data_IF_975383392834
#
_entry.id   IF_975383392834
#
_cell.length_a   1.000
_cell.length_b   1.000
_cell.length_c   1.000
_cell.angle_alpha   90.00
_cell.angle_beta   90.00
_cell.angle_gamma   90.00
#
_symmetry.space_group_name_H-M   'P 1'
#
loop_
_entity.id
_entity.type
_entity.pdbx_description
1 polymer ?
#
# COMPACT_ATOMS: atom_id res chain seq x y z
N UNK A 1 18.13 -17.32 16.83
CA UNK A 1 16.45 -17.82 16.63
C UNK A 1 15.32 -16.63 15.87
N UNK A 2 15.69 -16.64 14.09
CA UNK A 2 15.00 -15.49 14.20
C UNK A 2 13.41 -15.60 14.14
N UNK A 3 13.17 -14.56 14.38
CA UNK A 3 11.76 -14.40 14.60
C UNK A 3 10.57 -15.13 14.15
N UNK A 4 9.37 -15.11 14.76
CA UNK A 4 8.15 -15.66 13.83
C UNK A 4 7.62 -14.57 12.77
N UNK A 5 8.08 -13.72 12.50
CA UNK A 5 7.78 -12.58 11.85
C UNK A 5 8.87 -12.63 11.02
N UNK A 6 10.42 -12.55 10.77
CA UNK A 6 10.98 -12.83 10.26
C UNK A 6 10.57 -13.90 9.42
N UNK A 7 10.17 -15.29 9.66
CA UNK A 7 10.00 -16.14 9.08
C UNK A 7 9.23 -16.28 8.29
N UNK A 8 7.83 -15.58 8.82
CA UNK A 8 6.78 -15.43 7.92
C UNK A 8 7.03 -14.33 6.57
N UNK A 9 7.55 -13.57 6.58
CA UNK A 9 8.17 -12.55 5.28
C UNK A 9 8.99 -13.46 4.78
N UNK A 10 9.99 -14.18 5.11
CA UNK A 10 10.73 -15.02 4.39
C UNK A 10 9.54 -16.63 3.37
N UNK A 11 9.12 -16.54 4.44
CA UNK A 11 7.60 -17.88 3.92
C UNK A 11 6.61 -17.18 2.70
N UNK A 12 6.38 -15.98 3.42
CA UNK A 12 5.44 -15.30 2.23
C UNK A 12 5.96 -14.71 0.69
N UNK A 13 7.26 -14.44 0.58
CA UNK A 13 8.35 -13.61 -0.56
C UNK A 13 8.23 -14.79 -1.36
N UNK A 14 9.05 -16.00 -0.61
CA UNK A 14 9.13 -17.49 -1.38
C UNK A 14 7.82 -17.60 -2.19
N UNK A 15 6.46 -17.86 -1.46
CA UNK A 15 5.48 -18.34 -2.13
C UNK A 15 4.97 -16.96 -3.08
N UNK A 16 5.35 -15.74 -3.29
CA UNK A 16 5.06 -14.95 -3.98
C UNK A 16 5.99 -15.15 -5.20
N UNK A 17 6.97 -15.43 -4.89
CA UNK A 17 7.71 -16.24 -6.37
C UNK A 17 7.59 -16.92 -7.12
N UNK A 18 7.43 -18.27 -6.19
CA UNK A 18 7.23 -19.15 -7.02
C UNK A 18 5.60 -19.14 -7.72
N UNK A 19 4.75 -18.22 -7.03
CA UNK A 19 2.87 -17.93 -7.82
C UNK A 19 3.58 -17.41 -8.75
N UNK A 20 4.59 -15.96 -9.43
CA UNK A 20 4.70 -15.37 -9.91
C UNK A 20 5.71 -16.41 -11.04
N UNK A 21 6.47 -16.98 -11.39
CA UNK A 21 7.10 -18.60 -11.72
C UNK A 21 6.14 -19.78 -12.29
N UNK A 22 4.96 -19.58 -12.10
CA UNK A 22 3.61 -20.38 -11.67
C UNK A 22 2.83 -19.60 -13.45
N UNK A 23 2.76 -18.66 -13.18
CA UNK A 23 1.87 -17.83 -14.38
C UNK A 23 2.85 -18.06 -15.71
N UNK A 24 3.71 -18.86 -16.70
CA UNK A 24 3.41 -18.92 -18.09
C UNK A 24 2.98 -20.10 -18.34
N UNK A 25 3.20 -21.01 -17.42
CA UNK A 25 2.73 -22.31 -17.52
C UNK A 25 1.02 -22.57 -17.11
N UNK A 26 0.38 -21.57 -16.87
CA UNK A 26 -1.61 -21.87 -16.77
C UNK A 26 -1.82 -21.05 -17.56
N UNK A 27 -2.60 -21.90 -18.69
CA UNK A 27 -3.24 -21.64 -19.73
C UNK A 27 -4.76 -21.49 -20.00
N UNK A 28 -5.12 -21.81 -18.56
CA UNK A 28 -6.44 -22.21 -18.17
C UNK A 28 -7.23 -21.28 -16.93
N UNK A 29 -7.83 -20.07 -17.51
CA UNK A 29 -8.41 -19.38 -16.85
C UNK A 29 -9.26 -19.79 -15.40
N UNK A 30 -9.33 -20.56 -15.21
CA UNK A 30 -9.83 -21.01 -13.79
C UNK A 30 -8.52 -21.08 -12.71
N UNK A 31 -7.75 -21.59 -13.47
CA UNK A 31 -6.19 -21.91 -13.07
C UNK A 31 -5.71 -20.79 -12.42
N UNK A 32 -5.85 -19.64 -13.37
CA UNK A 32 -5.23 -18.61 -13.44
C UNK A 32 -5.94 -17.65 -12.62
N UNK A 33 -7.18 -17.86 -12.24
CA UNK A 33 -8.03 -17.24 -10.97
C UNK A 33 -7.39 -17.74 -9.54
N UNK A 34 -7.63 -19.31 -9.80
CA UNK A 34 -7.36 -19.78 -8.57
C UNK A 34 -5.83 -19.80 -8.13
N UNK A 35 -4.66 -19.56 -9.30
CA UNK A 35 -3.35 -19.02 -8.50
C UNK A 35 -3.80 -17.63 -7.77
N UNK A 36 -4.58 -16.48 -9.17
CA UNK A 36 -4.80 -15.12 -8.23
C UNK A 36 -5.13 -15.13 -6.86
N UNK A 37 -6.09 -16.29 -5.92
CA UNK A 37 -6.39 -16.27 -4.76
C UNK A 37 -5.41 -16.32 -4.17
N UNK A 38 -4.05 -17.55 -4.18
CA UNK A 38 -3.21 -17.87 -3.72
C UNK A 38 -2.16 -16.63 -3.72
N UNK A 39 -2.22 -16.00 -4.75
CA UNK A 39 -1.14 -14.69 -4.83
C UNK A 39 -1.76 -13.51 -3.90
N UNK A 40 -2.84 -13.57 -3.76
CA UNK A 40 -3.20 -12.36 -2.98
C UNK A 40 -3.33 -12.85 -1.15
N UNK A 41 -3.14 -14.33 -0.96
CA UNK A 41 -3.18 -14.55 0.34
C UNK A 41 -1.98 -14.59 0.64
N UNK A 42 -1.21 -14.88 0.04
CA UNK A 42 0.32 -14.57 -0.11
C UNK A 42 1.18 -12.79 -0.01
N UNK A 43 0.11 -12.24 -0.51
CA UNK A 43 0.57 -10.99 -1.08
C UNK A 43 -0.02 -10.39 0.89
N UNK A 44 -0.98 -11.02 1.30
CA UNK A 44 -1.47 -10.16 2.43
C UNK A 44 -0.51 -10.70 3.71
N UNK A 45 -0.11 -11.39 3.44
CA UNK A 45 0.97 -12.11 4.68
C UNK A 45 2.35 -11.39 4.40
N UNK A 46 2.23 -10.95 3.35
CA UNK A 46 4.02 -10.43 2.99
C UNK A 46 3.71 -9.02 3.41
N UNK A 47 2.77 -8.18 3.16
CA UNK A 47 3.06 -6.91 3.20
C UNK A 47 2.34 -6.50 5.24
N UNK A 48 2.08 -7.56 5.44
CA UNK A 48 1.74 -7.24 7.27
C UNK A 48 2.99 -7.74 7.64
N UNK A 49 3.41 -8.55 7.53
CA UNK A 49 4.81 -9.13 7.69
C UNK A 49 6.33 -8.26 7.79
N UNK A 50 6.29 -7.65 6.84
CA UNK A 50 7.19 -6.84 6.49
C UNK A 50 7.05 -5.49 7.30
N UNK A 51 5.55 -4.88 7.01
CA UNK A 51 5.37 -3.88 7.83
C UNK A 51 5.87 -4.05 9.52
N UNK A 52 5.06 -4.90 9.97
CA UNK A 52 5.51 -5.10 11.27
C UNK A 52 6.85 -5.19 12.15
N UNK A 53 7.75 -6.24 10.83
CA UNK A 53 9.12 -6.33 11.28
C UNK A 53 9.80 -4.78 11.59
N UNK A 54 9.12 -4.15 10.30
CA UNK A 54 9.95 -2.57 10.29
C UNK A 54 9.06 -1.70 11.36
N UNK A 55 8.55 -1.73 12.05
CA UNK A 55 7.45 -1.65 13.29
C UNK A 55 8.40 -1.43 14.27
N UNK A 56 8.84 -2.68 14.81
CA UNK A 56 9.27 -3.19 15.78
C UNK A 56 10.92 -2.98 15.96
N UNK A 57 11.40 -2.54 14.67
CA UNK A 57 12.92 -2.42 14.55
C UNK A 57 12.90 -0.08 14.75
N UNK A 58 11.77 0.06 14.74
CA UNK A 58 11.47 1.55 14.31
C UNK A 58 11.77 2.18 16.08
N UNK A 59 12.45 3.34 17.10
CA UNK A 59 11.97 3.81 17.96
C UNK A 59 10.63 4.12 18.56
N UNK A 60 10.36 4.06 19.35
CA UNK A 60 8.62 4.47 19.58
C UNK A 60 8.79 6.08 19.43
N UNK A 61 9.87 6.88 19.68
CA UNK A 61 9.72 8.24 19.32
C UNK A 61 9.71 8.80 18.45
N UNK A 62 10.44 8.02 17.48
CA UNK A 62 10.64 8.21 15.77
C UNK A 62 9.85 7.88 14.95
N UNK A 63 8.52 7.14 15.40
CA UNK A 63 7.77 5.92 14.68
C UNK A 63 7.29 6.22 13.01
N UNK A 64 6.84 7.39 13.43
CA UNK A 64 6.05 8.23 12.24
C UNK A 64 7.15 8.68 11.03
N UNK A 65 7.74 9.17 11.45
CA UNK A 65 9.51 9.05 10.65
C UNK A 65 9.93 7.83 9.98
N UNK A 66 10.12 6.79 10.79
CA UNK A 66 10.67 5.61 10.57
C UNK A 66 9.28 4.87 9.38
N UNK A 67 8.16 4.86 10.17
CA UNK A 67 7.10 4.40 8.63
C UNK A 67 7.02 4.94 7.50
N UNK A 68 7.44 6.62 7.38
CA UNK A 68 7.57 7.53 6.49
C UNK A 68 8.90 6.88 5.40
N UNK A 69 9.91 6.25 6.21
CA UNK A 69 11.01 6.22 5.20
C UNK A 69 10.53 4.62 4.66
N UNK A 70 9.95 3.80 5.20
CA UNK A 70 9.68 2.54 4.80
C UNK A 70 8.71 2.41 3.43
N UNK A 71 7.48 3.83 3.81
CA UNK A 71 6.88 3.76 2.48
C UNK A 71 7.63 4.19 1.48
N UNK A 72 8.62 5.25 1.43
CA UNK A 72 9.74 5.64 0.28
C UNK A 72 9.29 4.38 -0.45
N UNK A 73 10.33 3.76 -0.29
CA UNK A 73 10.87 2.22 -0.24
C UNK A 73 9.58 1.68 -1.08
N UNK A 74 8.29 1.75 -0.53
CA UNK A 74 7.22 1.13 -1.00
C UNK A 74 6.32 1.85 -2.46
N UNK A 75 6.34 3.30 -2.20
CA UNK A 75 6.34 4.09 -3.58
C UNK A 75 6.98 3.66 -4.73
N UNK A 76 8.72 4.29 -4.52
CA UNK A 76 9.68 3.39 -5.22
C UNK A 76 9.65 1.91 -5.96
N UNK A 77 8.60 1.65 -5.23
CA UNK A 77 8.81 0.24 -5.81
C UNK A 77 7.30 0.02 -7.12
N UNK A 78 6.32 0.86 -6.38
CA UNK A 78 5.59 0.75 -7.23
C UNK A 78 5.19 1.54 -8.55
N UNK A 79 6.16 2.97 -8.66
CA UNK A 79 6.39 4.10 -9.74
C UNK A 79 7.82 2.89 -10.83
N UNK A 80 8.37 2.46 -10.06
CA UNK A 80 9.35 2.07 -10.82
C UNK A 80 8.98 0.68 -11.74
N UNK A 81 8.25 -0.09 -10.95
CA UNK A 81 7.89 -1.68 -11.46
C UNK A 81 7.05 -1.67 -12.59
N UNK A 82 6.07 -0.73 -12.48
CA UNK A 82 4.99 -0.89 -13.68
C UNK A 82 5.87 -0.62 -14.94
N UNK A 83 6.63 0.66 -15.00
CA UNK A 83 8.01 1.31 -16.23
C UNK A 83 8.17 0.36 -16.28
N UNK A 84 9.15 -0.49 -15.99
CA UNK A 84 10.05 -1.25 -15.99
C UNK A 84 9.50 -2.57 -17.00
N UNK A 85 8.09 -2.98 -16.47
CA UNK A 85 7.45 -3.73 -16.82
C UNK A 85 7.28 -3.68 -18.13
N UNK A 86 6.49 -2.66 -18.17
CA UNK A 86 6.47 -2.62 -19.54
C UNK A 86 7.02 -2.87 -20.31
N UNK A 87 8.37 -1.92 -20.17
CA UNK A 87 8.83 -1.79 -20.93
C UNK A 87 9.83 -3.26 -21.59
N UNK A 88 10.09 -4.34 -20.54
CA UNK A 88 10.66 -5.55 -20.84
C UNK A 88 9.63 -6.47 -21.77
N UNK A 89 8.31 -5.72 -21.08
CA UNK A 89 7.00 -6.61 -21.69
C UNK A 89 6.80 -6.52 -23.43
N UNK A 90 6.87 -4.70 -23.69
CA UNK A 90 6.92 -4.59 -25.06
C UNK A 90 8.60 -5.24 -25.85
N UNK A 91 9.78 -4.80 -25.64
CA UNK A 91 10.83 -4.55 -26.09
C UNK A 91 10.86 -6.29 -25.94
N UNK A 92 10.94 -7.45 -25.46
CA UNK A 92 11.34 -8.88 -25.44
C UNK A 92 9.82 -9.48 -25.13
N UNK A 93 9.43 -9.91 -24.53
CA UNK A 93 8.08 -11.03 -23.84
C UNK A 93 7.95 -11.39 -22.59
N UNK A 94 6.47 -11.99 -22.31
CA UNK A 94 5.95 -12.07 -20.98
C UNK A 94 7.06 -12.95 -20.32
N UNK A 95 7.75 -14.07 -20.91
CA UNK A 95 8.50 -15.26 -20.02
C UNK A 95 9.75 -14.05 -19.82
N UNK A 96 10.28 -13.37 -20.71
CA UNK A 96 11.58 -12.71 -19.59
C UNK A 96 10.90 -11.46 -19.24
N UNK A 97 9.93 -11.18 -19.11
CA UNK A 97 9.52 -10.23 -17.76
C UNK A 97 8.95 -11.17 -16.30
N UNK A 98 8.22 -12.43 -16.80
CA UNK A 98 8.17 -13.16 -15.09
C UNK A 98 9.36 -13.33 -14.33
N UNK A 99 10.32 -14.11 -15.76
CA UNK A 99 11.81 -14.59 -15.35
C UNK A 99 12.65 -13.00 -14.62
N UNK A 100 12.66 -12.17 -14.62
CA UNK A 100 13.29 -11.30 -14.95
C UNK A 100 12.65 -10.61 -13.20
N UNK A 101 11.66 -11.08 -13.09
CA UNK A 101 10.36 -10.73 -11.25
C UNK A 101 10.88 -11.59 -10.40
N UNK A 102 11.68 -12.96 -11.07
CA UNK A 102 11.48 -14.21 -10.25
C UNK A 102 13.01 -13.53 -9.54
N UNK A 103 14.18 -13.04 -10.49
CA UNK A 103 14.99 -12.83 -10.08
C UNK A 103 15.39 -11.86 -8.98
N UNK A 104 14.59 -10.76 -9.70
CA UNK A 104 14.13 -9.46 -8.46
C UNK A 104 13.81 -10.24 -7.05
N UNK A 105 12.54 -10.83 -6.81
CA UNK A 105 12.19 -11.56 -5.97
C UNK A 105 13.00 -12.31 -5.34
N UNK A 106 14.25 -13.35 -5.83
CA UNK A 106 15.27 -13.88 -5.16
C UNK A 106 16.00 -12.66 -4.93
N UNK A 107 16.17 -12.30 -5.26
CA UNK A 107 17.63 -10.71 -4.60
C UNK A 107 16.99 -10.48 -3.42
N UNK A 108 15.54 -9.99 -3.50
CA UNK A 108 14.89 -9.70 -2.16
C UNK A 108 14.71 -10.40 -0.73
N UNK A 109 15.28 -11.96 -1.51
CA UNK A 109 14.32 -12.85 -0.29
C UNK A 109 16.09 -12.71 -0.01
N UNK A 110 17.03 -12.66 -0.33
CA UNK A 110 18.49 -13.04 -0.26
C UNK A 110 18.97 -11.56 1.20
N UNK A 111 18.26 -10.24 0.30
CA UNK A 111 18.82 -9.62 1.11
C UNK A 111 17.33 -9.02 2.68
N UNK A 112 16.42 -10.46 2.71
CA UNK A 112 15.85 -10.47 3.91
C UNK A 112 16.70 -11.08 4.47
N UNK A 113 17.79 -11.64 4.65
CA UNK A 113 18.18 -12.88 5.50
C UNK A 113 19.25 -12.15 6.11
N UNK A 114 19.50 -10.54 5.67
CA UNK A 114 20.47 -10.33 6.09
C UNK A 114 19.82 -8.94 6.79
N UNK A 115 18.78 -8.86 7.41
CA UNK A 115 17.67 -8.01 7.62
C UNK A 115 17.60 -8.62 9.35
N UNK A 116 18.14 -8.07 10.26
CA UNK A 116 18.16 -8.04 11.73
C UNK A 116 17.04 -8.03 12.04
N UNK A 117 16.07 -8.84 12.76
CA UNK A 117 14.77 -8.94 13.33
C UNK A 117 14.81 -8.88 14.81
N UNK A 118 14.79 -8.06 15.92
CA UNK A 118 14.98 -7.69 17.43
C UNK A 118 14.02 -8.88 18.05
N UNK A 119 14.70 -9.47 18.91
CA UNK A 119 13.80 -10.99 19.20
C UNK A 119 13.18 -10.85 20.52
N UNK A 120 12.01 -11.45 20.31
CA UNK A 120 10.60 -11.79 21.02
C UNK A 120 9.99 -10.78 21.74
N UNK A 121 8.35 -10.87 21.67
CA UNK A 121 7.59 -10.95 22.48
C UNK A 121 7.27 -12.10 22.93
N UNK A 122 7.34 -12.67 24.00
CA UNK A 122 6.34 -14.08 24.19
C UNK A 122 5.23 -14.17 24.07
N UNK A 123 4.86 -14.69 22.95
CA UNK A 123 3.32 -14.55 23.04
C UNK A 123 2.45 -15.55 23.93
N UNK A 124 1.87 -15.53 24.84
CA UNK A 124 1.15 -16.22 25.53
C UNK A 124 0.36 -17.17 24.16
N UNK A 125 0.49 -18.45 24.35
CA UNK A 125 -0.63 -18.86 23.51
C UNK A 125 -2.24 -18.61 23.83
N UNK A 126 -2.69 -17.98 23.31
CA UNK A 126 -4.39 -17.52 23.12
C UNK A 126 -4.51 -18.42 22.57
N UNK A 127 -6.12 -18.64 22.78
CA UNK A 127 -6.57 -19.88 21.50
C UNK A 127 -6.84 -18.90 20.52
N UNK A 128 -6.50 -19.69 19.35
CA UNK A 128 -7.38 -19.22 18.37
C UNK A 128 -8.42 -18.98 17.93
N UNK A 129 -8.42 -17.41 17.82
CA UNK A 129 -10.25 -16.61 17.13
C UNK A 129 -9.43 -15.87 15.73
N UNK A 130 -10.35 -16.35 14.41
CA UNK A 130 -10.20 -16.05 13.85
C UNK A 130 -10.16 -14.45 13.69
N UNK A 131 -11.76 -14.31 13.87
CA UNK A 131 -12.26 -12.58 14.09
C UNK A 131 -11.31 -12.00 14.96
N UNK A 132 -10.86 -11.92 16.16
CA UNK A 132 -10.03 -11.06 16.67
C UNK A 132 -8.33 -11.02 16.11
N UNK A 133 -7.86 -12.09 15.21
CA UNK A 133 -6.81 -11.86 14.27
C UNK A 133 -6.86 -11.03 12.94
N UNK A 134 -8.23 -11.21 12.59
CA UNK A 134 -8.56 -10.75 11.40
C UNK A 134 -8.56 -8.42 11.88
N UNK A 135 -9.51 -8.68 12.98
CA UNK A 135 -9.93 -7.17 13.16
C UNK A 135 -9.51 -7.16 14.53
N UNK A 136 -8.48 -6.21 14.46
CA UNK A 136 -8.59 -5.60 16.03
C UNK A 136 -9.06 -4.63 16.80
N UNK A 137 -9.74 -4.84 17.44
CA UNK A 137 -10.82 -3.71 17.78
C UNK A 137 -10.33 -2.74 18.25
N UNK A 138 -9.29 -2.53 18.68
CA UNK A 138 -8.76 -1.55 19.43
C UNK A 138 -8.32 -0.69 18.80
N UNK A 139 -8.51 -0.66 17.30
CA UNK A 139 -7.69 0.17 16.24
C UNK A 139 -9.46 0.07 15.12
N UNK A 140 -10.52 0.18 15.33
CA UNK A 140 -11.66 0.16 14.40
C UNK A 140 -11.67 1.51 13.90
N UNK A 141 -11.74 2.38 14.40
CA UNK A 141 -11.94 3.94 14.04
C UNK A 141 -11.00 4.62 13.36
N UNK A 142 -9.15 4.30 13.54
CA UNK A 142 -8.29 4.50 12.09
C UNK A 142 -8.56 3.43 10.80
N UNK A 143 -9.09 2.18 11.23
CA UNK A 143 -9.70 1.01 9.88
C UNK A 143 -10.77 1.94 9.17
N UNK A 144 -11.44 2.16 9.86
CA UNK A 144 -12.78 3.03 9.34
C UNK A 144 -12.53 4.51 8.42
N UNK A 145 -11.48 5.30 8.99
CA UNK A 145 -10.79 6.27 8.22
C UNK A 145 -9.95 5.98 7.09
N UNK A 146 -9.16 4.74 7.14
CA UNK A 146 -8.57 4.01 6.39
C UNK A 146 -9.22 4.02 5.02
N UNK A 147 -10.60 3.11 5.49
CA UNK A 147 -11.72 2.77 3.98
C UNK A 147 -12.30 3.97 3.69
N UNK A 148 -12.46 4.91 4.22
CA UNK A 148 -13.00 6.56 3.78
C UNK A 148 -11.93 7.19 3.22
N UNK A 149 -11.01 6.97 3.31
CA UNK A 149 -9.47 7.62 2.73
C UNK A 149 -9.54 6.74 1.26
N UNK A 150 -9.41 5.52 1.57
CA UNK A 150 -8.67 4.65 0.18
C UNK A 150 -10.39 4.48 -0.83
N UNK A 151 -11.21 4.75 -0.19
CA UNK A 151 -12.19 5.39 -1.33
C UNK A 151 -12.32 6.22 -2.47
N UNK A 152 -12.06 7.08 -1.73
CA UNK A 152 -11.57 8.52 -2.60
C UNK A 152 -10.60 8.51 -3.75
N UNK A 153 -9.70 7.20 -3.02
CA UNK A 153 -8.39 7.04 -4.05
C UNK A 153 -8.81 5.78 -4.82
N UNK A 154 -9.41 4.96 -5.04
CA UNK A 154 -9.43 3.95 -5.64
C UNK A 154 -10.82 4.16 -6.48
N UNK A 155 -11.68 5.49 -6.23
CA UNK A 155 -12.08 6.24 -7.23
C UNK A 155 -11.25 6.82 -8.46
N UNK A 156 -10.56 7.27 -8.01
CA UNK A 156 -9.42 8.14 -8.98
C UNK A 156 -8.98 6.87 -9.54
N UNK A 157 -7.89 5.87 -9.16
CA UNK A 157 -7.33 4.63 -10.07
C UNK A 157 -8.32 4.27 -10.87
N UNK A 158 -9.44 4.26 -10.88
CA UNK A 158 -10.50 3.35 -11.30
C UNK A 158 -11.25 3.91 -12.93
N UNK A 159 -11.81 5.67 -12.33
CA UNK A 159 -12.45 6.07 -13.09
C UNK A 159 -11.21 7.26 -13.92
N UNK A 160 -10.32 7.56 -13.27
CA UNK A 160 -9.61 9.14 -14.16
C UNK A 160 -9.40 8.49 -15.17
N UNK A 161 -8.58 7.64 -15.50
CA UNK A 161 -7.94 7.19 -16.91
C UNK A 161 -9.12 7.71 -17.97
N UNK A 162 -10.49 7.28 -17.80
CA UNK A 162 -11.50 6.98 -18.64
C UNK A 162 -12.14 8.54 -18.74
N UNK A 163 -12.13 9.14 -17.32
CA UNK A 163 -12.58 10.52 -17.51
C UNK A 163 -11.65 11.31 -18.29
N UNK A 164 -10.42 11.54 -18.24
CA UNK A 164 -9.71 12.14 -19.27
C UNK A 164 -9.87 12.05 -20.04
N UNK A 165 -9.92 10.40 -20.97
CA UNK A 165 -10.66 10.43 -22.39
C UNK A 165 -11.46 10.82 -22.80
N UNK A 166 -12.77 11.11 -21.87
CA UNK A 166 -14.18 11.85 -22.12
C UNK A 166 -13.97 13.34 -22.60
N UNK A 167 -12.69 13.86 -21.57
CA UNK A 167 -12.38 15.20 -21.54
C UNK A 167 -11.38 15.80 -22.71
N UNK A 168 -10.82 14.92 -23.83
CA UNK A 168 -10.00 14.64 -24.47
C UNK A 168 -8.76 15.45 -23.62
N UNK A 169 -8.17 15.00 -22.46
CA UNK A 169 -7.11 15.27 -21.67
C UNK A 169 -6.23 13.98 -21.94
N UNK A 170 -5.29 14.15 -22.67
CA UNK A 170 -3.97 13.07 -23.38
C UNK A 170 -2.88 12.74 -22.10
N UNK A 171 -2.58 13.87 -21.47
CA UNK A 171 -1.26 13.40 -20.11
C UNK A 171 -1.77 13.00 -19.33
N UNK A 172 -2.88 11.98 -18.71
CA UNK A 172 -3.33 11.22 -17.53
C UNK A 172 -2.78 10.90 -16.74
N UNK A 173 -1.32 10.42 -17.37
CA UNK A 173 -0.29 9.72 -16.66
C UNK A 173 0.24 10.73 -15.37
N UNK A 174 0.64 11.98 -15.83
CA UNK A 174 0.99 13.22 -14.84
C UNK A 174 0.21 13.38 -13.64
N UNK A 175 -0.93 12.90 -13.64
CA UNK A 175 -1.64 12.63 -11.86
C UNK A 175 -0.96 11.60 -11.39
N UNK A 176 -0.69 10.61 -11.76
CA UNK A 176 0.20 9.55 -11.24
C UNK A 176 1.20 9.61 -10.96
N UNK A 177 2.16 10.16 -11.37
CA UNK A 177 3.53 10.42 -11.54
C UNK A 177 4.00 11.65 -10.72
N UNK A 178 3.26 12.87 -10.36
CA UNK A 178 2.74 13.97 -9.54
C UNK A 178 2.98 13.89 -8.36
N UNK A 179 1.39 12.98 -8.04
CA UNK A 179 0.85 12.49 -7.30
C UNK A 179 2.17 11.61 -6.25
N UNK A 180 2.73 10.34 -6.66
CA UNK A 180 3.47 9.59 -6.61
C UNK A 180 4.79 10.32 -5.85
N UNK A 181 5.20 11.29 -6.55
CA UNK A 181 6.47 12.36 -6.63
C UNK A 181 6.46 13.35 -4.84
N UNK A 182 5.71 14.51 -4.99
CA UNK A 182 5.02 15.07 -3.57
C UNK A 182 4.77 13.90 -3.07
N UNK A 183 3.95 13.00 -2.87
CA UNK A 183 4.03 12.14 -1.78
C UNK A 183 5.08 11.71 -1.20
N UNK A 184 6.14 11.46 -1.83
CA UNK A 184 7.76 10.47 -2.29
C UNK A 184 7.87 11.81 -1.11
N UNK A 185 8.28 13.07 -1.54
CA UNK A 185 8.78 14.06 -0.76
C UNK A 185 8.68 15.14 0.53
N UNK A 186 7.40 14.49 0.76
CA UNK A 186 6.59 15.28 1.54
C UNK A 186 6.95 14.40 2.76
N UNK A 187 6.95 13.37 2.67
CA UNK A 187 7.22 11.87 3.63
C UNK A 187 8.62 12.34 4.72
N UNK A 188 9.76 12.75 4.56
CA UNK A 188 10.71 12.82 6.02
C UNK A 188 10.09 14.23 6.34
N UNK A 189 9.76 15.17 5.79
CA UNK A 189 9.09 16.02 6.80
C UNK A 189 7.81 16.01 7.82
N UNK A 190 6.57 14.81 6.46
CA UNK A 190 5.21 14.44 7.11
C UNK A 190 5.24 13.93 8.72
N UNK A 191 6.38 12.79 8.58
CA UNK A 191 6.75 12.10 9.37
C UNK A 191 7.52 12.53 10.62
N UNK A 192 8.01 13.61 10.44
CA UNK A 192 8.58 14.45 12.03
C UNK A 192 7.41 15.45 12.52
N UNK A 193 6.81 15.91 11.10
CA UNK A 193 4.80 16.53 12.04
C UNK A 193 4.71 15.61 12.58
N UNK A 194 4.57 14.22 12.10
CA UNK A 194 3.47 13.76 13.11
C UNK A 194 3.83 13.20 14.28
N UNK A 195 5.27 13.13 14.43
CA UNK A 195 5.81 12.59 15.62
C UNK A 195 5.51 13.62 16.54
N UNK A 196 5.85 15.11 16.00
CA UNK A 196 5.45 15.95 16.70
C UNK A 196 4.43 16.70 17.29
N UNK A 197 2.80 16.40 16.72
CA UNK A 197 1.71 17.27 16.37
C UNK A 197 0.80 16.76 16.90
N UNK A 198 0.78 14.99 16.62
CA UNK A 198 0.39 13.93 16.30
C UNK A 198 -0.72 13.83 15.33
N UNK A 199 -1.67 12.41 14.99
CA UNK A 199 -2.60 12.62 13.64
C UNK A 199 -3.21 13.39 13.01
N UNK A 200 -4.17 14.14 13.63
CA UNK A 200 -5.42 15.26 14.08
C UNK A 200 -4.83 16.12 13.04
N UNK A 201 -3.50 17.02 13.20
CA UNK A 201 -3.33 18.07 12.22
C UNK A 201 -2.99 17.76 10.58
N UNK A 202 -2.35 16.31 10.70
CA UNK A 202 -2.19 15.72 8.70
C UNK A 202 -3.39 15.51 8.62
N UNK A 203 -4.42 14.42 9.59
CA UNK A 203 -5.69 14.03 8.65
C UNK A 203 -6.39 15.60 8.47
N UNK A 204 -6.27 16.34 9.14
CA UNK A 204 -7.38 17.23 8.58
C UNK A 204 -6.97 18.18 7.50
N UNK A 205 -5.56 18.24 7.35
CA UNK A 205 -4.75 18.93 6.20
C UNK A 205 -5.14 18.03 5.02
N UNK A 206 -4.49 16.49 5.14
CA UNK A 206 -5.13 15.66 3.85
C UNK A 206 -6.55 15.49 3.72
N UNK A 207 -7.66 15.51 4.23
CA UNK A 207 -8.61 16.09 3.92
C UNK A 207 -9.23 17.07 3.48
N UNK A 208 -8.49 18.14 3.94
CA UNK A 208 -8.60 19.57 3.23
C UNK A 208 -8.22 19.59 1.24
N UNK A 209 -7.13 19.56 1.39
CA UNK A 209 -6.16 18.93 0.32
C UNK A 209 -7.07 17.79 -0.63
N UNK A 210 -7.20 16.81 0.06
CA UNK A 210 -8.13 15.99 -0.54
C UNK A 210 -9.48 16.21 -1.52
N UNK A 211 -10.07 17.02 -0.51
CA UNK A 211 -11.44 17.74 -0.52
C UNK A 211 -11.75 18.75 -2.21
N UNK A 212 -10.37 19.68 -2.38
CA UNK A 212 -10.06 20.24 -3.02
C UNK A 212 -9.51 19.91 -4.57
N UNK A 213 -8.22 18.74 -3.98
CA UNK A 213 -8.20 17.82 -5.34
C UNK A 213 -9.47 17.36 -5.94
N UNK A 214 -10.60 16.92 -5.72
CA UNK A 214 -11.61 16.34 -6.14
C UNK A 214 -12.53 16.96 -6.26
N UNK A 215 -12.81 18.11 -6.41
CA UNK A 215 -13.37 19.27 -6.90
C UNK A 215 -12.50 20.06 -8.07
N UNK A 216 -11.42 20.39 -8.06
CA UNK A 216 -10.90 20.28 -9.18
C UNK A 216 -10.80 19.48 -10.24
N UNK A 217 -10.50 18.03 -9.86
CA UNK A 217 -11.00 16.76 -10.73
C UNK A 217 -12.42 16.95 -11.71
N UNK A 218 -13.30 16.98 -10.59
CA UNK A 218 -14.70 17.22 -10.92
C UNK A 218 -14.72 18.43 -12.01
N UNK A 219 -14.21 19.20 -12.12
CA UNK A 219 -14.45 20.18 -13.17
C UNK A 219 -13.45 20.33 -13.88
N UNK A 220 -12.36 19.43 -14.45
CA UNK A 220 -11.25 19.12 -15.05
C UNK A 220 -11.53 19.52 -16.73
N UNK A 221 -10.65 20.36 -17.55
CA UNK A 221 -10.73 20.64 -18.75
C UNK A 221 -9.79 20.51 -19.66
N UNK A 222 -8.49 20.80 -18.50
CA UNK A 222 -6.94 20.43 -19.27
C UNK A 222 -6.37 20.10 -18.29
N UNK A 223 -5.01 19.95 -18.93
CA UNK A 223 -3.56 19.39 -17.83
C UNK A 223 -3.25 19.79 -16.89
N UNK A 224 -3.00 21.75 -16.71
CA UNK A 224 -3.33 22.46 -15.70
C UNK A 224 -3.88 21.95 -14.47
N UNK A 225 -5.05 22.36 -14.55
CA UNK A 225 -5.90 21.21 -13.83
C UNK A 225 -5.85 20.13 -12.77
N UNK A 226 -5.46 19.08 -13.80
CA UNK A 226 -4.99 17.74 -13.63
C UNK A 226 -3.72 17.63 -12.72
N UNK A 227 -2.67 18.68 -12.89
CA UNK A 227 -1.45 18.59 -12.23
C UNK A 227 -2.14 19.52 -10.81
N UNK A 228 -2.21 20.57 -11.00
CA UNK A 228 -2.98 21.12 -9.41
C UNK A 228 -3.64 20.03 -8.75
N UNK A 229 -4.51 19.45 -8.93
CA UNK A 229 -5.23 18.28 -8.35
C UNK A 229 -4.47 17.46 -8.28
N UNK A 230 -3.38 16.56 -8.81
CA UNK A 230 -2.31 15.41 -7.97
C UNK A 230 -1.30 16.11 -7.39
N UNK A 231 -1.02 17.31 -7.53
CA UNK A 231 0.02 17.65 -6.41
C UNK A 231 -0.68 17.85 -4.91
N UNK A 232 -2.04 18.56 -5.10
CA UNK A 232 -2.44 18.68 -3.51
C UNK A 232 -3.69 17.14 -3.29
N UNK A 233 -3.59 16.19 -4.06
CA UNK A 233 -3.42 14.53 -3.64
C UNK A 233 -2.89 13.95 -3.11
N UNK A 234 -1.52 14.34 -3.73
CA UNK A 234 -0.39 13.58 -3.24
C UNK A 234 0.48 13.97 -2.08
N UNK A 235 0.03 15.43 -2.04
CA UNK A 235 0.33 16.22 -0.67
C UNK A 235 -0.61 15.81 0.46
N UNK A 236 -1.66 15.08 0.04
CA UNK A 236 -2.89 15.12 1.30
C UNK A 236 -3.14 13.56 1.66
N UNK A 237 -3.60 12.65 0.57
CA UNK A 237 -3.15 11.20 0.73
C UNK A 237 -1.83 10.73 0.20
N UNK A 238 -0.73 11.42 0.07
CA UNK A 238 0.10 10.29 0.44
C UNK A 238 1.25 10.60 1.44
N UNK A 239 0.52 11.75 2.33
CA UNK A 239 0.88 11.91 4.05
C UNK A 239 0.03 10.95 4.74
N UNK A 240 -1.46 10.86 4.52
CA UNK A 240 -2.35 10.58 5.73
C UNK A 240 -2.23 8.71 5.96
N UNK A 241 -2.05 8.06 4.41
CA UNK A 241 -2.03 6.71 4.50
C UNK A 241 -0.70 6.58 5.75
N UNK A 242 0.61 6.57 5.86
CA UNK A 242 1.84 6.35 6.76
C UNK A 242 1.15 6.99 8.25
N UNK A 243 0.46 8.19 7.98
CA UNK A 243 0.10 8.69 9.36
C UNK A 243 -0.95 8.06 10.04
N UNK A 244 -1.78 7.33 9.13
CA UNK A 244 -2.92 6.40 9.96
C UNK A 244 -2.54 5.04 10.23
N UNK A 245 -1.25 4.38 9.47
CA UNK A 245 -0.65 3.24 9.92
C UNK A 245 0.50 3.26 11.38
N UNK A 246 0.90 4.90 11.58
CA UNK A 246 1.32 4.72 12.37
C UNK A 246 1.04 5.19 13.84
N UNK A 247 -0.41 5.84 13.35
CA UNK A 247 -2.00 6.01 14.78
C UNK A 247 -2.17 4.37 15.00
N UNK A 248 -2.34 3.41 14.38
CA UNK A 248 -3.35 2.21 14.14
C UNK A 248 -2.03 1.65 14.60
N UNK A 249 -0.77 1.55 14.75
CA UNK A 249 0.44 0.57 15.35
C UNK A 249 0.77 1.14 16.86
N UNK A 250 0.43 2.38 17.03
CA UNK A 250 0.55 2.97 18.17
C UNK A 250 -0.17 2.77 19.64
N UNK A 251 -1.59 2.42 18.97
CA UNK A 251 -2.66 2.09 19.85
C UNK A 251 -2.81 1.20 20.68
N UNK A 252 -1.72 0.00 20.38
CA UNK A 252 -1.64 -1.37 20.38
C UNK A 252 -0.58 -1.76 20.77
N UNK A 253 -0.62 -2.31 22.11
CA UNK A 253 0.71 -3.37 22.78
C UNK A 253 1.46 -4.21 21.35
N UNK A 254 2.50 -4.36 21.88
CA UNK A 254 3.58 -4.59 20.76
C UNK A 254 3.07 -6.16 20.75
N UNK A 255 2.37 -7.08 20.96
CA UNK A 255 1.79 -8.22 20.91
C UNK A 255 0.66 -8.06 19.61
N UNK A 256 0.01 -6.92 19.41
CA UNK A 256 -1.06 -6.81 18.85
C UNK A 256 -0.64 -6.19 17.35
N UNK A 257 0.34 -5.47 17.97
CA UNK A 257 0.87 -4.77 15.89
C UNK A 257 0.77 -5.49 14.87
N UNK A 258 0.86 -7.24 14.97
CA UNK A 258 0.88 -7.80 13.30
C UNK A 258 -0.95 -7.51 13.52
N UNK A 259 -1.80 -7.72 13.97
CA UNK A 259 -3.11 -7.61 14.08
C UNK A 259 -3.86 -5.99 13.69
N UNK A 260 -3.28 -5.34 14.33
CA UNK A 260 -2.93 -4.01 14.14
C UNK A 260 -3.23 -3.81 12.54
N UNK A 261 -1.68 -4.09 12.11
CA UNK A 261 -1.51 -3.84 10.54
C UNK A 261 -1.92 -4.53 9.86
N UNK A 262 -2.63 -6.08 10.24
CA UNK A 262 -3.06 -6.50 9.56
C UNK A 262 -5.00 -5.82 9.17
N UNK A 263 -5.46 -5.21 10.16
CA UNK A 263 -6.68 -4.49 10.37
C UNK A 263 -6.31 -3.17 9.37
N UNK A 264 -4.87 -2.79 9.42
CA UNK A 264 -4.67 -1.28 8.11
C UNK A 264 -5.08 -1.44 6.99
N UNK A 265 -3.97 -2.84 6.29
CA UNK A 265 -4.15 -3.00 5.37
C UNK A 265 -4.64 -3.96 4.50
N UNK A 266 -6.05 -4.55 5.71
CA UNK A 266 -7.49 -5.04 5.14
C UNK A 266 -8.23 -4.25 4.98
N UNK A 267 -8.46 -3.25 5.87
CA UNK A 267 -9.04 -1.79 5.52
C UNK A 267 -8.89 -0.89 4.30
N UNK A 268 -7.39 -0.83 3.85
CA UNK A 268 -7.18 -0.16 2.38
C UNK A 268 -7.37 -1.06 1.42
N UNK A 269 -7.78 -2.06 1.61
CA UNK A 269 -7.85 -2.91 0.69
C UNK A 269 -9.44 -3.14 0.02
N UNK A 270 -9.94 -3.06 1.18
CA UNK A 270 -11.45 -2.83 1.77
C UNK A 270 -11.81 -1.87 0.73
N UNK A 271 -11.28 -0.57 1.33
CA UNK A 271 -11.94 0.29 0.56
C UNK A 271 -11.60 1.23 -1.41
N UNK A 272 -10.16 0.29 -1.29
CA UNK A 272 -10.29 0.41 -2.25
C UNK A 272 -11.00 -0.72 -3.30
N UNK A 273 -10.97 -1.51 -2.94
CA UNK A 273 -11.84 -2.65 -3.63
C UNK A 273 -13.35 -2.42 -4.11
N UNK A 274 -14.28 -1.74 -2.77
CA UNK A 274 -15.55 -1.47 -2.80
C UNK A 274 -15.60 0.22 -3.11
N UNK A 275 -14.50 0.96 -3.72
CA UNK A 275 -14.46 1.84 -4.24
C UNK A 275 -15.28 1.58 -5.81
N UNK A 276 -14.02 0.74 -7.01
CA UNK A 276 -14.05 0.43 -7.90
C UNK A 276 -15.72 -0.40 -7.83
N UNK A 277 -16.19 -0.98 -7.17
CA UNK A 277 -17.59 -1.86 -7.21
C UNK A 277 -18.41 -0.98 -7.40
N UNK A 278 -19.08 0.03 -6.59
CA UNK A 278 -20.06 1.01 -6.18
C UNK A 278 -19.74 1.73 -6.94
N UNK A 279 -19.03 2.64 -7.02
CA UNK A 279 -18.64 3.73 -8.17
C UNK A 279 -18.39 3.55 -9.67
N UNK A 280 -18.53 2.34 -9.83
CA UNK A 280 -18.79 1.32 -11.25
C UNK A 280 -20.16 1.38 -11.64
N UNK A 281 -21.10 1.08 -10.36
CA UNK A 281 -22.23 0.83 -10.48
C UNK A 281 -23.02 2.34 -10.99
N UNK A 282 -22.12 3.30 -10.23
CA UNK A 282 -22.98 4.94 -10.45
C UNK A 282 -22.40 5.22 -11.53
N UNK A 283 -21.37 4.52 -12.06
CA UNK A 283 -20.62 5.52 -13.43
C UNK A 283 -21.59 5.00 -14.62
N UNK A 284 -21.81 3.51 -14.51
CA UNK A 284 -23.69 3.15 -15.44
C UNK A 284 -24.43 3.84 -15.58
#
# INVERSE_FOLDING_TARGET
MDSQRKSLAICASAALMVITILYPFLNMIWLLLLLRLFHGAAWGVSTTANSTMVVDFIPKTRLGEGIGYFSISTTVGAIIAPSIGILIYDSFSFDILIWSSAVLSLLALLALQFVYSPTIVKREKKPFRFWDMIFEKDVWFQALLTVITTLGFGAIITFLVLFGKQREVDHIFLFFLINATVSTLLRPFTGKWYDKKGPWSIIIMAAVLGFFSLVILSYMTNESQLIIAAILFGAGYGTVMPCLQTWTVQKVCEEKRGAANATFFSSFDVGVGVSAFVLGILAE
#
